data_IF_671154519474
#
_entry.id   IF_671154519474
#
_cell.length_a   1.000
_cell.length_b   1.000
_cell.length_c   1.000
_cell.angle_alpha   90.00
_cell.angle_beta   90.00
_cell.angle_gamma   90.00
#
_symmetry.space_group_name_H-M   'P 1'
#
loop_
_entity.id
_entity.type
_entity.pdbx_description
1 polymer ?
#
# COMPACT_ATOMS: atom_id res chain seq x y z
N UNK A 1 8.86 11.79 -9.96
CA UNK A 1 10.30 11.58 -9.54
C UNK A 1 11.29 10.72 -10.05
N UNK A 2 12.22 10.63 -9.94
CA UNK A 2 13.16 8.97 -9.74
C UNK A 2 13.92 8.67 -8.45
N UNK A 3 13.93 7.60 -8.12
CA UNK A 3 14.22 7.05 -6.77
C UNK A 3 14.93 5.58 -7.00
N UNK A 4 16.25 5.50 -6.57
CA UNK A 4 16.58 3.92 -6.41
C UNK A 4 15.31 3.30 -5.90
N UNK A 5 15.86 1.88 -6.55
CA UNK A 5 15.19 0.88 -6.44
C UNK A 5 15.03 0.50 -4.76
N UNK A 6 16.41 0.71 -3.87
CA UNK A 6 16.26 0.58 -2.23
C UNK A 6 15.07 1.95 -1.57
N UNK A 7 15.77 3.33 -1.89
CA UNK A 7 14.41 4.31 -1.42
C UNK A 7 13.05 4.12 -2.46
N UNK A 8 13.16 3.37 -3.21
CA UNK A 8 11.32 3.12 -3.55
C UNK A 8 10.87 2.08 -2.77
N UNK A 9 11.04 1.15 -2.42
CA UNK A 9 11.40 -0.13 -1.19
C UNK A 9 10.83 0.66 0.06
N UNK A 10 11.39 1.66 0.67
CA UNK A 10 11.24 2.33 2.00
C UNK A 10 10.11 3.42 1.36
N UNK A 11 9.90 4.19 0.61
CA UNK A 11 8.83 5.13 0.46
C UNK A 11 7.48 4.19 0.13
N UNK A 12 7.72 2.81 -0.49
CA UNK A 12 6.00 2.47 -0.27
C UNK A 12 6.21 1.48 0.64
N UNK A 13 6.93 1.38 1.92
CA UNK A 13 6.78 0.72 2.81
C UNK A 13 6.65 -1.02 2.70
N UNK A 14 7.28 -1.42 1.33
CA UNK A 14 7.54 -2.77 0.96
C UNK A 14 8.57 -3.06 1.08
N UNK A 15 8.70 -4.78 1.27
CA UNK A 15 9.75 -5.51 0.97
C UNK A 15 10.91 -5.17 0.05
N UNK A 16 11.76 -4.91 -0.20
CA UNK A 16 12.89 -4.72 -1.42
C UNK A 16 12.77 -5.82 -2.30
N UNK A 17 12.79 -7.50 -1.67
CA UNK A 17 12.52 -8.09 -2.51
C UNK A 17 11.34 -8.75 -2.97
N UNK A 18 10.22 -8.00 -2.84
CA UNK A 18 8.81 -7.81 -3.56
C UNK A 18 9.23 -6.72 -4.31
N UNK A 19 9.70 -5.57 -4.21
CA UNK A 19 9.93 -4.71 -5.61
C UNK A 19 10.63 -5.20 -6.59
N UNK A 20 11.98 -6.02 -5.87
CA UNK A 20 12.81 -6.67 -7.22
C UNK A 20 11.80 -7.71 -8.03
N UNK A 21 11.07 -8.27 -7.46
CA UNK A 21 9.80 -9.47 -7.91
C UNK A 21 9.17 -8.78 -8.97
N UNK A 22 8.73 -7.29 -8.73
CA UNK A 22 7.89 -6.82 -9.33
C UNK A 22 8.46 -6.16 -10.88
N UNK A 23 10.57 -5.67 -10.40
CA UNK A 23 10.92 -5.55 -11.65
C UNK A 23 11.12 -6.64 -12.76
N UNK A 24 11.46 -8.03 -11.82
CA UNK A 24 11.89 -9.11 -12.62
C UNK A 24 10.22 -9.72 -13.54
N UNK A 25 9.53 -9.65 -12.85
CA UNK A 25 8.19 -9.53 -13.32
C UNK A 25 7.50 -8.75 -14.60
N UNK A 26 8.36 -7.64 -14.77
CA UNK A 26 7.93 -6.26 -15.79
C UNK A 26 7.07 -5.90 -15.60
N UNK A 27 6.30 -6.11 -14.18
CA UNK A 27 5.18 -4.88 -13.48
C UNK A 27 5.29 -3.68 -13.55
N UNK A 28 6.88 -3.56 -13.34
CA UNK A 28 6.97 -1.68 -12.82
C UNK A 28 7.95 -1.64 -13.41
N UNK A 29 7.82 0.24 -13.97
CA UNK A 29 9.25 0.14 -15.28
C UNK A 29 9.90 0.81 -14.66
N UNK A 30 11.33 0.62 -14.99
CA UNK A 30 12.51 0.99 -14.68
C UNK A 30 13.07 2.22 -15.75
N UNK A 31 14.42 2.54 -15.36
CA UNK A 31 15.20 3.43 -16.29
C UNK A 31 16.72 3.18 -15.42
N UNK A 32 17.37 2.81 -16.40
CA UNK A 32 19.26 2.65 -16.22
C UNK A 32 19.42 3.94 -16.69
N UNK A 33 20.49 3.95 -15.48
CA UNK A 33 21.39 5.93 -15.80
C UNK A 33 22.50 5.48 -15.58
N UNK A 34 23.48 5.59 -15.98
CA UNK A 34 25.07 5.20 -15.29
C UNK A 34 25.41 3.87 -14.53
N UNK A 35 24.45 3.02 -14.54
CA UNK A 35 24.72 1.38 -14.27
C UNK A 35 23.59 1.62 -12.98
N UNK A 36 22.74 2.33 -12.79
CA UNK A 36 22.23 2.71 -11.85
C UNK A 36 20.32 2.28 -12.48
N UNK A 37 19.79 1.59 -11.46
CA UNK A 37 18.78 1.41 -11.97
C UNK A 37 17.62 2.50 -11.47
N UNK A 38 16.70 2.92 -11.82
CA UNK A 38 16.09 4.12 -10.97
C UNK A 38 14.49 3.68 -11.43
N UNK A 39 13.55 3.36 -10.60
CA UNK A 39 12.17 3.79 -10.69
C UNK A 39 11.63 4.84 -11.14
N UNK A 40 10.57 5.45 -11.38
CA UNK A 40 9.63 6.43 -11.49
C UNK A 40 8.60 6.65 -10.91
N UNK A 41 8.51 7.34 -9.57
CA UNK A 41 7.58 7.65 -9.00
C UNK A 41 6.14 7.25 -8.33
N UNK A 42 5.81 8.06 -10.11
CA UNK A 42 4.63 8.62 -10.43
C UNK A 42 4.02 7.51 -10.46
N UNK A 43 4.66 6.07 -11.02
CA UNK A 43 3.39 4.76 -11.54
C UNK A 43 3.10 3.86 -10.14
N UNK A 44 4.00 4.73 -8.71
CA UNK A 44 2.62 4.11 -7.34
C UNK A 44 2.15 5.08 -7.15
N UNK A 45 1.34 6.24 -7.47
CA UNK A 45 0.40 6.97 -7.22
C UNK A 45 -0.87 6.13 -6.81
N UNK A 46 -1.12 5.18 -7.97
CA UNK A 46 -2.61 4.50 -7.93
C UNK A 46 -2.43 3.44 -6.23
N UNK A 47 -1.48 2.67 -6.22
CA UNK A 47 -1.09 2.05 -4.83
C UNK A 47 -1.09 2.79 -3.53
N UNK A 48 -0.64 3.71 -3.83
CA UNK A 48 -0.18 4.78 -2.31
C UNK A 48 -1.88 5.37 -1.89
N UNK A 49 -2.69 5.44 -2.96
CA UNK A 49 -4.29 6.40 -2.56
C UNK A 49 -5.05 5.27 -2.32
N UNK A 50 -4.81 3.77 -2.61
CA UNK A 50 -5.17 2.77 -2.41
C UNK A 50 -4.94 2.24 -0.87
N UNK A 51 -3.88 2.67 -0.51
CA UNK A 51 -3.64 1.95 0.56
C UNK A 51 -3.72 3.12 1.78
N UNK A 52 -4.19 4.62 1.19
CA UNK A 52 -4.45 5.42 2.32
C UNK A 52 -5.71 5.50 2.59
N UNK A 53 -6.82 4.96 1.23
CA UNK A 53 -8.19 4.85 1.49
C UNK A 53 -8.52 3.41 2.20
N UNK A 54 -7.82 2.35 2.43
CA UNK A 54 -7.87 1.51 3.25
C UNK A 54 -7.58 1.45 4.55
N UNK A 55 -6.81 2.39 4.91
CA UNK A 55 -6.22 3.23 6.50
C UNK A 55 -7.56 3.75 6.91
N UNK A 56 -7.71 4.68 5.97
CA UNK A 56 -9.11 5.90 6.49
C UNK A 56 -10.42 4.48 7.02
N UNK A 57 -10.49 3.62 5.91
CA UNK A 57 -11.70 2.91 5.99
C UNK A 57 -11.45 1.50 7.21
N UNK A 58 -10.71 1.58 7.80
CA UNK A 58 -9.97 0.53 8.71
C UNK A 58 -10.26 1.89 10.12
N UNK A 59 -9.91 2.82 10.10
CA UNK A 59 -9.96 3.96 11.19
C UNK A 59 -11.80 3.87 11.79
N UNK A 60 -12.32 4.33 10.63
CA UNK A 60 -13.33 4.29 10.62
C UNK A 60 -14.54 2.77 11.09
N UNK A 61 -14.09 1.96 11.03
CA UNK A 61 -14.47 0.44 10.95
C UNK A 61 -13.92 0.66 13.03
N UNK A 62 -12.96 1.11 13.43
CA UNK A 62 -12.20 1.29 15.16
C UNK A 62 -13.06 2.45 15.66
N UNK A 63 -13.55 3.36 15.04
CA UNK A 63 -14.41 4.94 15.38
C UNK A 63 -16.02 4.36 15.27
N UNK A 64 -15.94 3.07 14.47
CA UNK A 64 -17.45 2.63 14.48
C UNK A 64 -18.14 2.70 16.23
N UNK A 65 -19.01 2.48 17.02
CA UNK A 65 -19.92 2.50 17.93
C UNK A 65 -20.16 1.39 18.05
N UNK A 66 -19.80 0.35 18.93
CA UNK A 66 -20.83 -1.40 19.32
C UNK A 66 -21.98 -1.09 19.21
N UNK A 67 -22.49 -2.10 18.15
CA UNK A 67 -24.34 -1.51 18.59
C UNK A 67 -24.65 -2.08 19.52
N UNK A 68 -25.51 -1.12 20.46
CA UNK A 68 -25.93 -1.63 22.11
C UNK A 68 -26.92 -2.91 21.82
N UNK A 69 -26.07 -3.95 22.84
CA UNK A 69 -26.72 -5.30 22.31
C UNK A 69 -27.90 -5.16 22.63
N UNK A 70 -28.39 -6.01 22.15
CA UNK A 70 -30.02 -5.91 21.77
C UNK A 70 -30.45 -7.50 23.21
N UNK A 71 -31.11 -6.58 23.91
CA UNK A 71 -31.32 -7.21 24.89
C UNK A 71 -32.73 -8.16 24.47
N UNK A 72 -32.00 -9.59 24.10
CA UNK A 72 -33.49 -10.30 23.57
C UNK A 72 -33.79 -10.80 24.79
N UNK A 73 -34.97 -10.96 25.76
CA UNK A 73 -36.07 -11.54 25.95
C UNK A 73 -36.21 -12.61 25.29
N UNK A 74 -35.41 -13.62 25.24
CA UNK A 74 -37.00 -15.02 25.09
C UNK A 74 -37.87 -14.44 25.91
N UNK A 75 -39.00 -14.37 25.29
CA UNK A 75 -40.18 -14.18 25.77
C UNK A 75 -40.46 -16.12 25.65
N UNK A 76 -41.02 -16.65 26.39
CA UNK A 76 -41.40 -18.11 27.17
C UNK A 76 -42.56 -18.00 25.81
#
# INVERSE_FOLDING_TARGET
MYYTVQQTAENLEIELGYLMHLIQTKQVKTVEVDGEVLLNSAQFDFFLKQRERLLEEYQKYLDEPIPEDIDIKDED
#
